data_IF_032340596795
#
_entry.id   IF_032340596795
#
_cell.length_a   1.000
_cell.length_b   1.000
_cell.length_c   1.000
_cell.angle_alpha   90.00
_cell.angle_beta   90.00
_cell.angle_gamma   90.00
#
_symmetry.space_group_name_H-M   'P 1'
#
loop_
_entity.id
_entity.type
_entity.pdbx_description
1 polymer ?
#
# COMPACT_ATOMS: atom_id res chain seq x y z
N UNK A 1 -14.19 3.33 17.23
CA UNK A 1 -14.59 2.98 15.34
C UNK A 1 -13.43 2.61 14.56
N UNK A 2 -13.46 1.75 13.77
CA UNK A 2 -12.33 1.30 12.85
C UNK A 2 -12.83 2.62 11.65
N UNK A 3 -12.11 3.78 11.20
CA UNK A 3 -12.33 4.96 10.03
C UNK A 3 -12.45 3.42 8.55
N UNK A 4 -13.60 3.55 7.93
CA UNK A 4 -14.17 2.93 6.78
C UNK A 4 -13.42 3.13 6.07
N UNK A 5 -12.23 3.52 5.66
CA UNK A 5 -11.66 4.20 4.65
C UNK A 5 -10.01 4.09 4.90
N UNK A 6 -9.81 3.03 5.81
CA UNK A 6 -8.58 2.17 6.45
C UNK A 6 -7.99 0.91 5.81
N UNK A 7 -6.98 0.17 4.97
CA UNK A 7 -6.96 -0.99 4.80
C UNK A 7 -5.58 -1.20 5.16
N UNK A 8 -5.12 -2.37 5.69
CA UNK A 8 -3.35 -2.66 5.99
C UNK A 8 -3.27 -4.21 4.44
N UNK A 9 -2.24 -3.64 4.15
CA UNK A 9 -1.73 -4.56 2.65
C UNK A 9 -0.77 -4.99 3.49
N UNK A 10 -0.35 -6.51 3.20
CA UNK A 10 0.59 -6.97 3.53
C UNK A 10 1.65 -7.77 2.74
N UNK A 11 2.59 -7.74 2.90
CA UNK A 11 3.47 -7.93 1.81
C UNK A 11 4.36 -9.21 2.87
N UNK A 12 4.76 -10.02 1.54
CA UNK A 12 5.36 -11.40 2.44
C UNK A 12 6.99 -11.41 1.68
N UNK A 13 8.05 -11.27 1.85
CA UNK A 13 9.30 -11.19 1.67
C UNK A 13 10.01 -12.49 1.11
N UNK A 14 10.38 -12.85 0.15
CA UNK A 14 10.76 -14.23 0.33
C UNK A 14 12.19 -14.21 -0.47
N UNK A 15 12.91 -15.58 0.23
CA UNK A 15 12.65 -16.63 0.67
C UNK A 15 12.68 -16.11 2.12
N UNK A 16 12.23 -17.16 2.88
CA UNK A 16 11.97 -16.85 3.98
C UNK A 16 13.54 -16.18 5.28
N UNK A 17 14.53 -16.85 4.91
CA UNK A 17 15.80 -16.73 5.22
C UNK A 17 16.12 -14.93 4.24
N UNK A 18 15.81 -14.40 4.03
CA UNK A 18 16.48 -12.98 3.76
C UNK A 18 16.73 -12.42 4.93
N UNK A 19 18.32 -11.82 5.17
CA UNK A 19 18.45 -11.14 5.86
C UNK A 19 17.84 -9.58 6.01
N UNK A 20 17.16 -9.43 4.85
CA UNK A 20 16.58 -7.83 4.92
C UNK A 20 15.36 -8.22 4.64
N UNK A 21 14.11 -7.86 4.97
CA UNK A 21 12.64 -7.88 4.84
C UNK A 21 12.06 -6.65 5.34
N UNK A 22 12.93 -5.56 4.87
CA UNK A 22 12.13 -4.34 5.22
C UNK A 22 11.32 -4.31 3.97
N UNK A 23 10.38 -3.38 3.73
CA UNK A 23 9.36 -3.05 2.53
C UNK A 23 9.00 -1.70 2.90
N UNK A 24 9.84 -1.32 1.52
CA UNK A 24 9.46 0.26 1.05
C UNK A 24 7.88 0.47 0.24
N UNK A 25 7.06 1.01 0.94
CA UNK A 25 5.78 1.54 0.62
C UNK A 25 5.60 3.03 -0.44
N UNK A 26 4.94 2.88 -1.18
CA UNK A 26 4.78 4.28 -1.63
C UNK A 26 3.62 4.28 -2.54
N UNK A 27 2.75 5.13 -2.50
CA UNK A 27 1.36 5.05 -3.48
C UNK A 27 1.90 6.01 -5.05
N UNK A 28 1.60 5.40 -6.39
CA UNK A 28 1.28 6.23 -7.44
C UNK A 28 0.51 8.09 -7.23
N UNK A 29 -0.11 8.14 -6.30
CA UNK A 29 -1.38 8.96 -6.25
C UNK A 29 -1.94 9.27 -4.72
N UNK A 30 -1.09 10.02 -4.07
CA UNK A 30 -1.43 10.14 -2.68
C UNK A 30 -2.04 11.28 -2.37
N UNK A 31 -2.97 11.72 -3.33
CA UNK A 31 -3.99 12.59 -3.42
C UNK A 31 -5.36 11.89 -2.93
N UNK A 32 -5.52 10.43 -3.60
CA UNK A 32 -6.72 9.47 -3.65
C UNK A 32 -6.71 8.28 -2.35
N UNK A 33 -5.04 7.86 -2.62
CA UNK A 33 -4.61 6.56 -1.15
C UNK A 33 -3.88 7.38 -1.17
N UNK A 34 -2.41 7.21 0.66
CA UNK A 34 -1.92 7.31 1.00
C UNK A 34 -1.49 5.65 1.82
N UNK A 35 -0.31 5.45 1.77
CA UNK A 35 0.42 4.32 2.31
C UNK A 35 1.50 4.57 3.47
N UNK A 36 1.16 4.10 4.61
CA UNK A 36 2.99 4.46 5.57
C UNK A 36 3.69 3.42 5.61
N UNK A 37 4.97 3.62 6.48
CA UNK A 37 5.68 2.29 6.52
C UNK A 37 5.18 1.03 6.57
N UNK A 38 4.02 0.64 7.58
CA UNK A 38 3.72 -0.70 8.54
C UNK A 38 2.78 -1.12 7.13
N UNK A 39 2.06 -0.41 5.91
CA UNK A 39 1.56 -0.92 4.24
C UNK A 39 0.18 -1.14 5.03
N UNK A 40 -0.13 0.43 5.91
CA UNK A 40 -1.46 1.00 6.03
C UNK A 40 -2.03 2.27 4.81
N UNK A 41 -3.39 1.73 4.41
CA UNK A 41 -3.14 2.56 3.11
C UNK A 41 -4.72 3.47 3.38
N UNK A 42 -5.02 4.46 3.19
CA UNK A 42 -6.07 5.28 3.72
C UNK A 42 -6.56 5.97 2.00
N UNK A 43 -7.46 5.85 2.36
CA UNK A 43 -8.77 6.47 1.42
C UNK A 43 -8.78 8.29 1.64
N UNK A 44 -7.98 8.83 0.28
CA UNK A 44 -8.16 10.70 1.10
C UNK A 44 -9.25 11.31 0.23
N UNK A 45 -9.32 10.68 -1.01
CA UNK A 45 -9.28 11.11 -2.71
C UNK A 45 -10.54 10.47 -3.18
N UNK A 46 -10.95 10.73 -4.29
CA UNK A 46 -11.86 9.79 -5.18
C UNK A 46 -10.77 9.36 -6.54
N UNK A 47 -11.02 7.96 -6.96
CA UNK A 47 -9.96 7.71 -7.85
C UNK A 47 -9.71 6.19 -8.06
N UNK A 48 -8.47 6.32 -8.47
CA UNK A 48 -7.35 5.58 -8.88
C UNK A 48 -6.07 5.48 -8.41
N UNK A 49 -5.51 4.39 -7.38
CA UNK A 49 -3.89 4.83 -6.99
C UNK A 49 -3.80 3.62 -7.56
N UNK A 50 -2.39 3.22 -7.33
CA UNK A 50 -1.21 2.19 -7.68
C UNK A 50 -0.55 2.35 -6.07
N UNK A 51 -0.51 0.96 -5.02
CA UNK A 51 0.40 0.52 -4.01
C UNK A 51 0.98 -0.27 -4.60
N UNK A 52 2.38 0.75 -4.24
CA UNK A 52 3.76 -0.27 -4.59
C UNK A 52 4.33 -1.07 -3.38
N UNK A 53 4.63 -2.28 -2.92
CA UNK A 53 5.75 -2.46 -2.27
C UNK A 53 6.96 -3.19 -2.86
N UNK A 54 7.84 -2.78 -2.03
CA UNK A 54 9.25 -2.90 -2.83
C UNK A 54 10.43 -3.40 -1.70
N UNK A 55 11.07 -4.52 -1.73
CA UNK A 55 11.94 -4.86 -1.27
C UNK A 55 12.91 -3.80 -0.90
N UNK A 56 13.46 -3.21 0.22
CA UNK A 56 14.72 -2.12 0.15
C UNK A 56 16.30 -2.52 -0.53
N UNK A 57 15.86 -3.75 -0.64
CA UNK A 57 17.17 -4.31 -1.25
C UNK A 57 17.41 -4.48 -3.05
N UNK A 58 16.10 -3.50 -3.72
CA UNK A 58 15.70 -3.20 -4.72
C UNK A 58 16.05 -4.41 -5.63
N UNK A 59 15.66 -5.69 -5.20
CA UNK A 59 15.40 -6.92 -5.73
C UNK A 59 14.26 -7.37 -6.31
N UNK A 60 13.15 -7.03 -5.82
CA UNK A 60 11.81 -7.33 -6.26
C UNK A 60 10.54 -6.40 -5.48
N UNK A 61 9.74 -6.33 -6.59
CA UNK A 61 8.71 -5.52 -6.62
C UNK A 61 7.12 -6.03 -6.50
N UNK A 62 5.79 -6.09 -6.01
CA UNK A 62 4.72 -6.23 -5.73
C UNK A 62 3.98 -4.48 -6.04
N UNK A 63 2.70 -4.69 -6.51
CA UNK A 63 1.80 -3.70 -6.68
C UNK A 63 0.61 -4.06 -6.08
N UNK A 64 -0.62 -3.13 -5.82
CA UNK A 64 -1.85 -3.55 -5.73
C UNK A 64 -2.65 -2.07 -6.61
N UNK A 65 -3.77 -2.39 -7.25
CA UNK A 65 -4.52 -0.86 -7.66
C UNK A 65 -5.38 -1.13 -6.63
N UNK A 66 -5.81 0.28 -6.27
CA UNK A 66 -6.84 0.98 -5.14
C UNK A 66 -7.93 1.59 -6.27
N UNK A 67 -9.27 1.55 -6.32
CA UNK A 67 -9.63 2.34 -6.64
C UNK A 67 -10.73 3.04 -5.60
N UNK A 68 -10.61 3.90 -4.99
CA UNK A 68 -11.32 4.69 -4.16
C UNK A 68 -12.59 5.75 -4.58
N UNK A 69 -13.96 4.93 -4.64
CA UNK A 69 -14.69 5.51 -5.06
C UNK A 69 -15.70 6.26 -3.47
N UNK A 70 -16.57 7.51 -4.42
CA UNK A 70 -17.50 8.33 -3.48
C UNK A 70 -18.48 6.99 -3.52
N UNK A 71 -18.89 7.03 -1.97
CA UNK A 71 -20.35 6.47 -1.99
C UNK A 71 -21.67 7.78 -1.87
N UNK A 72 -22.44 8.06 -2.96
CA UNK A 72 -23.72 8.79 -3.11
C UNK A 72 -24.37 8.00 -1.93
N UNK A 73 -25.37 8.86 -1.08
CA UNK A 73 -26.03 8.30 -0.92
C UNK A 73 -27.71 8.51 -1.41
#
# INVERSE_FOLDING_TARGET
>A
MRPMNKYQLKATVHPENATNKNVIWYSSNPDVVTVDSDGWIEAVGVGDATIYAEAEDGGVKAWCAVRSTAFLF
#
